data_IF_135701989511
#
_entry.id   IF_135701989511
#
_cell.length_a   1.000
_cell.length_b   1.000
_cell.length_c   1.000
_cell.angle_alpha   90.00
_cell.angle_beta   90.00
_cell.angle_gamma   90.00
#
_symmetry.space_group_name_H-M   'P 1'
#
loop_
_entity.id
_entity.type
_entity.pdbx_description
1 polymer ?
#
# COMPACT_ATOMS: atom_id res chain seq x y z
N UNK A 1 -28.11 -4.54 32.76
CA UNK A 1 -28.68 -4.40 30.61
C UNK A 1 -27.01 -5.56 30.31
N UNK A 2 -27.44 -6.53 30.16
CA UNK A 2 -26.58 -7.67 30.03
C UNK A 2 -26.69 -7.71 28.05
N UNK A 3 -25.64 -7.17 27.77
CA UNK A 3 -24.98 -7.45 26.33
C UNK A 3 -24.41 -8.91 26.34
N UNK A 4 -25.02 -9.31 25.65
CA UNK A 4 -24.96 -9.99 24.93
C UNK A 4 -23.58 -10.75 23.54
N UNK A 5 -22.29 -11.24 24.07
CA UNK A 5 -21.66 -10.93 22.98
C UNK A 5 -21.79 -12.86 22.30
N UNK A 6 -22.28 -12.81 20.99
CA UNK A 6 -22.27 -14.05 20.34
C UNK A 6 -20.69 -14.68 20.26
N UNK A 7 -20.68 -16.25 20.83
CA UNK A 7 -19.53 -16.71 19.80
C UNK A 7 -19.30 -16.84 19.29
N UNK A 8 -18.41 -16.32 17.82
CA UNK A 8 -18.12 -16.48 16.49
C UNK A 8 -17.62 -17.98 16.75
N UNK A 9 -18.66 -19.31 16.34
CA UNK A 9 -18.14 -20.54 16.20
C UNK A 9 -17.04 -20.65 14.93
N UNK A 10 -16.16 -21.43 14.74
CA UNK A 10 -15.04 -21.46 13.92
C UNK A 10 -15.33 -21.71 12.40
N UNK A 11 -16.60 -21.85 12.43
CA UNK A 11 -16.82 -23.01 11.34
C UNK A 11 -17.73 -22.09 10.18
N UNK A 12 -17.78 -20.84 9.90
CA UNK A 12 -18.26 -19.60 9.13
C UNK A 12 -17.22 -19.16 8.17
N UNK A 13 -16.08 -19.78 8.27
CA UNK A 13 -15.28 -18.83 7.34
C UNK A 13 -15.58 -19.13 5.91
N UNK A 14 -16.36 -19.34 5.05
CA UNK A 14 -16.47 -19.71 3.70
C UNK A 14 -17.31 -18.61 3.11
N UNK A 15 -16.73 -18.43 2.36
CA UNK A 15 -17.28 -17.17 0.82
C UNK A 15 -17.85 -15.86 1.64
N UNK A 16 -16.32 -15.52 1.63
CA UNK A 16 -16.49 -13.87 0.98
C UNK A 16 -15.44 -14.28 -0.11
N UNK A 17 -16.19 -13.41 -1.21
CA UNK A 17 -15.00 -13.37 -2.58
C UNK A 17 -13.95 -12.17 -1.73
N UNK A 18 -12.36 -12.96 -2.31
CA UNK A 18 -11.91 -12.26 -2.17
C UNK A 18 -11.64 -11.00 -2.39
N UNK A 19 -11.77 -9.65 -1.22
CA UNK A 19 -11.54 -8.16 -1.50
C UNK A 19 -9.86 -8.31 -2.22
N UNK A 20 -10.40 -7.78 -3.56
CA UNK A 20 -8.78 -7.45 -4.68
C UNK A 20 -7.90 -6.75 -3.58
N UNK A 21 -6.89 -7.44 -2.93
CA UNK A 21 -5.56 -6.44 -2.40
C UNK A 21 -5.41 -5.10 -3.00
N UNK A 22 -4.61 -4.47 -2.51
CA UNK A 22 -4.05 -3.00 -2.65
C UNK A 22 -3.28 -3.68 -3.78
N UNK A 23 -2.26 -4.69 -4.08
CA UNK A 23 -1.77 -4.76 -5.36
C UNK A 23 -2.76 -5.01 -6.48
N UNK A 24 -4.24 -4.91 -6.95
CA UNK A 24 -5.25 -5.05 -7.73
C UNK A 24 -5.40 -3.47 -7.88
N UNK A 25 -5.05 -2.80 -7.31
CA UNK A 25 -5.43 -1.06 -7.74
C UNK A 25 -4.45 -0.58 -7.60
N UNK A 26 -3.41 -0.90 -7.43
CA UNK A 26 -1.57 -0.36 -7.50
C UNK A 26 -1.19 -0.99 -8.94
N UNK A 27 -1.37 -1.89 -9.39
CA UNK A 27 -1.03 -2.82 -10.51
C UNK A 27 -1.67 -2.57 -11.59
N UNK A 28 -1.33 -1.62 -12.63
CA UNK A 28 -3.07 -1.15 -14.04
C UNK A 28 -3.16 -2.22 -14.25
N UNK A 29 -2.36 -3.06 -15.19
CA UNK A 29 -2.78 -3.65 -16.56
C UNK A 29 -3.28 -5.23 -15.41
N UNK A 30 -4.47 -5.28 -16.40
CA UNK A 30 -5.73 -6.57 -15.95
C UNK A 30 -4.82 -8.09 -16.39
N UNK A 31 -5.00 -9.15 -15.93
CA UNK A 31 -4.50 -9.92 -16.53
C UNK A 31 -5.03 -10.35 -18.18
N UNK A 32 -5.61 -9.95 -18.74
CA UNK A 32 -5.79 -9.71 -20.54
C UNK A 32 -4.80 -9.24 -21.08
N UNK A 33 -4.64 -7.78 -20.73
CA UNK A 33 -3.86 -7.16 -20.93
C UNK A 33 -1.88 -7.25 -21.18
N UNK A 34 -1.74 -8.32 -19.93
CA UNK A 34 -0.33 -8.81 -19.63
C UNK A 34 -0.51 -9.70 -20.83
N UNK A 35 -1.40 -10.77 -20.97
CA UNK A 35 -1.04 -11.10 -22.36
C UNK A 35 -0.98 -10.53 -23.15
N UNK A 36 -2.20 -9.75 -23.95
CA UNK A 36 -1.75 -9.43 -24.63
C UNK A 36 0.01 -8.44 -24.86
N UNK A 37 0.28 -7.91 -24.14
CA UNK A 37 1.46 -7.29 -24.17
C UNK A 37 2.64 -8.57 -24.20
N UNK A 38 2.31 -9.89 -23.67
CA UNK A 38 3.33 -11.11 -23.75
C UNK A 38 3.20 -11.48 -25.16
N UNK A 39 2.02 -11.42 -25.42
CA UNK A 39 2.28 -11.73 -27.60
C UNK A 39 2.90 -10.83 -28.05
N UNK A 40 2.63 -9.58 -27.88
CA UNK A 40 3.55 -8.81 -28.37
C UNK A 40 5.32 -8.59 -28.67
N UNK A 41 5.30 -9.18 -27.52
CA UNK A 41 6.91 -9.40 -27.43
C UNK A 41 7.47 -11.08 -27.34
N UNK A 42 6.31 -11.87 -28.14
CA UNK A 42 6.76 -13.11 -28.34
C UNK A 42 7.21 -13.86 -27.36
N UNK A 43 6.67 -13.60 -26.14
CA UNK A 43 6.84 -14.74 -25.05
C UNK A 43 5.98 -15.42 -24.08
N UNK A 44 6.24 -16.17 -23.25
CA UNK A 44 4.51 -17.17 -22.99
C UNK A 44 4.17 -16.67 -21.44
N UNK A 45 5.09 -15.67 -20.74
CA UNK A 45 4.87 -15.58 -19.71
C UNK A 45 5.38 -14.60 -19.01
N UNK A 46 5.32 -13.97 -17.51
CA UNK A 46 6.11 -13.16 -16.98
C UNK A 46 7.21 -13.75 -16.14
N UNK A 47 7.63 -15.23 -16.26
CA UNK A 47 8.31 -15.89 -15.79
C UNK A 47 9.82 -15.62 -16.79
N UNK A 48 9.18 -15.95 -17.78
CA UNK A 48 9.86 -15.81 -18.84
C UNK A 48 10.93 -14.55 -19.26
N UNK A 49 10.10 -13.44 -19.25
CA UNK A 49 9.98 -12.48 -19.75
C UNK A 49 11.98 -11.98 -18.36
N UNK A 50 11.27 -12.50 -16.82
CA UNK A 50 12.13 -12.39 -15.96
C UNK A 50 13.46 -12.74 -15.78
N UNK A 51 13.40 -14.04 -16.68
CA UNK A 51 14.41 -15.07 -16.44
C UNK A 51 15.42 -14.67 -18.11
N UNK A 52 14.84 -13.99 -18.88
CA UNK A 52 15.92 -13.23 -19.95
C UNK A 52 15.86 -11.57 -19.76
N UNK A 53 15.77 -11.02 -19.52
CA UNK A 53 15.97 -9.91 -18.73
C UNK A 53 17.00 -9.42 -17.60
N UNK A 54 16.93 -10.49 -16.29
CA UNK A 54 17.84 -10.31 -15.28
C UNK A 54 18.54 -11.52 -15.23
N UNK A 55 20.26 -11.11 -15.19
CA UNK A 55 20.80 -12.18 -15.15
C UNK A 55 20.86 -13.01 -14.11
N UNK A 56 20.71 -14.42 -13.82
CA UNK A 56 20.40 -15.18 -12.53
C UNK A 56 21.51 -15.24 -12.27
N UNK A 57 22.54 -14.81 -12.06
CA UNK A 57 24.10 -14.68 -10.93
C UNK A 57 23.66 -13.50 -9.75
N UNK A 58 22.85 -12.71 -10.11
CA UNK A 58 22.57 -11.80 -9.08
C UNK A 58 20.86 -11.42 -8.81
N UNK A 59 19.93 -12.84 -8.88
CA UNK A 59 18.60 -12.39 -8.72
C UNK A 59 18.89 -12.96 -7.80
N UNK A 60 17.72 -12.86 -6.89
CA UNK A 60 17.10 -13.68 -5.53
C UNK A 60 16.80 -14.77 -5.40
N UNK A 61 17.48 -15.76 -4.75
CA UNK A 61 16.74 -17.18 -5.15
C UNK A 61 16.24 -17.79 -3.61
N UNK A 62 15.24 -16.60 -2.99
CA UNK A 62 14.19 -16.63 -2.02
C UNK A 62 13.63 -15.45 -2.43
N UNK A 63 12.03 -16.15 -1.72
CA UNK A 63 11.10 -14.94 -1.72
C UNK A 63 11.35 -13.53 -0.72
N UNK A 64 11.04 -12.85 -0.28
CA UNK A 64 11.31 -11.73 0.50
C UNK A 64 10.83 -12.28 1.64
N UNK A 65 11.46 -12.18 3.06
CA UNK A 65 10.90 -12.27 4.29
C UNK A 65 10.29 -11.06 4.98
N UNK A 66 8.83 -10.76 4.35
CA UNK A 66 8.33 -9.57 5.00
C UNK A 66 6.47 -10.01 5.72
N UNK A 67 6.21 -9.78 6.48
CA UNK A 67 5.12 -9.76 6.90
C UNK A 67 3.63 -10.49 6.01
N UNK A 68 3.21 -11.11 6.10
CA UNK A 68 1.86 -10.91 5.45
C UNK A 68 1.26 -9.74 4.92
N UNK A 69 0.55 -9.78 3.64
CA UNK A 69 0.06 -8.94 3.07
C UNK A 69 -1.01 -8.28 3.62
N UNK A 70 -1.58 -7.10 4.17
CA UNK A 70 -2.63 -6.04 4.81
C UNK A 70 -3.26 -5.71 3.54
N UNK A 71 -4.76 -5.69 4.32
CA UNK A 71 -5.70 -4.70 3.04
C UNK A 71 -5.30 -3.50 3.93
N UNK A 72 -5.96 -2.68 3.19
CA UNK A 72 -5.95 -1.25 3.31
C UNK A 72 -5.77 -0.26 3.92
N UNK A 73 -7.61 -1.11 5.44
CA UNK A 73 -8.03 -0.69 5.91
C UNK A 73 -7.06 -1.35 7.16
N UNK A 74 -6.61 -2.42 7.37
CA UNK A 74 -5.96 -2.73 8.59
C UNK A 74 -4.56 -2.32 8.61
N UNK A 75 -4.08 -1.75 7.09
CA UNK A 75 -2.73 -0.92 7.00
C UNK A 75 -2.87 0.04 7.92
N UNK A 76 -3.69 1.16 7.65
CA UNK A 76 -4.25 2.51 7.74
C UNK A 76 -4.41 2.17 9.53
N UNK A 77 -5.13 1.00 10.01
CA UNK A 77 -5.68 0.74 11.38
C UNK A 77 -4.62 0.50 12.51
N UNK A 78 -3.29 -0.01 11.61
CA UNK A 78 -2.06 -0.74 11.82
C UNK A 78 -1.23 0.81 12.53
N UNK A 79 -0.85 1.27 11.26
CA UNK A 79 -0.40 2.84 11.49
C UNK A 79 -1.20 3.37 12.66
N UNK A 80 -1.94 3.73 12.47
CA UNK A 80 -2.83 4.83 13.65
C UNK A 80 -2.50 3.97 14.95
N UNK A 81 -2.38 3.34 15.00
CA UNK A 81 -1.84 2.58 16.63
C UNK A 81 -0.52 3.05 16.73
N UNK A 82 0.32 2.34 16.34
CA UNK A 82 2.26 2.87 15.81
C UNK A 82 1.84 4.60 16.21
N UNK A 83 1.07 5.10 15.68
CA UNK A 83 1.39 6.43 15.78
C UNK A 83 0.67 7.14 16.61
N UNK A 84 -0.82 6.78 17.57
CA UNK A 84 -1.29 6.74 18.68
C UNK A 84 -0.07 6.94 19.80
N UNK A 85 1.54 6.41 19.68
CA UNK A 85 2.69 6.16 20.66
C UNK A 85 2.81 7.39 20.79
N UNK A 86 3.00 8.39 19.53
CA UNK A 86 3.65 9.38 19.89
C UNK A 86 3.10 10.68 21.21
N UNK A 87 4.04 11.87 20.87
CA UNK A 87 3.23 12.57 21.94
C UNK A 87 3.70 14.06 21.29
N UNK A 88 2.58 14.59 21.21
CA UNK A 88 2.63 15.69 20.86
C UNK A 88 2.83 17.03 21.95
N UNK A 89 3.51 17.56 21.60
CA UNK A 89 4.24 18.51 22.85
C UNK A 89 4.24 19.80 21.87
N UNK A 90 3.98 20.94 22.92
CA UNK A 90 4.34 22.83 22.86
C UNK A 90 5.90 22.32 22.67
N UNK A 91 6.65 22.35 21.74
CA UNK A 91 8.29 22.10 21.69
C UNK A 91 8.57 23.42 20.79
N UNK A 92 9.64 24.13 21.83
CA UNK A 92 10.07 25.67 21.48
C UNK A 92 11.44 25.03 21.58
N UNK A 93 12.31 24.12 21.64
CA UNK A 93 13.69 23.84 21.47
C UNK A 93 14.15 24.95 20.30
N UNK A 94 13.69 24.89 19.13
CA UNK A 94 13.88 26.01 18.17
C UNK A 94 15.53 25.12 16.94
N UNK A 95 16.04 25.61 17.19
CA UNK A 95 17.27 24.63 16.26
C UNK A 95 16.77 24.77 14.69
N UNK A 96 16.14 25.67 14.03
CA UNK A 96 15.98 25.75 12.95
C UNK A 96 14.39 25.09 12.77
N UNK A 97 13.71 24.49 13.46
CA UNK A 97 12.42 24.06 13.15
C UNK A 97 11.56 24.57 13.81
N UNK A 98 10.29 25.84 13.39
CA UNK A 98 9.70 26.53 14.40
C UNK A 98 8.17 25.78 14.14
N UNK A 99 7.31 25.78 14.73
CA UNK A 99 5.56 24.82 14.74
C UNK A 99 4.82 26.50 14.30
N UNK A 100 4.29 26.11 13.19
CA UNK A 100 3.64 27.34 12.63
C UNK A 100 2.01 26.41 12.33
N UNK A 101 0.97 27.33 12.21
CA UNK A 101 -0.47 27.00 11.53
C UNK A 101 -0.19 27.20 10.06
N UNK A 102 -0.37 25.95 9.18
CA UNK A 102 -0.96 25.68 8.09
C UNK A 102 -1.88 25.98 7.75
N UNK A 103 -2.37 27.05 6.55
CA UNK A 103 -3.59 27.58 6.42
C UNK A 103 -4.32 26.35 5.87
N UNK A 104 -5.86 25.62 6.66
CA UNK A 104 -6.30 24.67 5.99
C UNK A 104 -6.40 24.89 4.34
N UNK A 105 -6.81 26.40 3.99
CA UNK A 105 -7.21 26.17 2.53
C UNK A 105 -5.46 25.71 1.65
N UNK A 106 -4.53 25.60 2.06
CA UNK A 106 -3.43 25.24 1.54
C UNK A 106 -3.20 23.70 2.07
N UNK A 107 -3.49 22.89 3.20
CA UNK A 107 -3.36 21.68 3.38
C UNK A 107 -4.57 20.73 2.76
N UNK A 108 -5.72 21.19 2.68
CA UNK A 108 -6.59 20.59 1.71
C UNK A 108 -6.39 20.79 0.11
N UNK A 109 -5.81 21.74 -0.55
CA UNK A 109 -6.09 21.83 -1.95
C UNK A 109 -4.70 21.62 -2.82
N UNK A 110 -4.16 21.79 -1.49
CA UNK A 110 -2.56 21.78 -2.18
C UNK A 110 -1.46 20.48 -2.14
N UNK A 111 -1.66 20.38 -0.55
CA UNK A 111 -1.15 19.41 0.13
C UNK A 111 -1.68 17.94 -0.05
N UNK A 112 -3.11 17.88 -0.05
CA UNK A 112 -3.80 16.60 -0.01
C UNK A 112 -4.49 16.26 -1.48
N UNK A 113 -3.62 16.89 -2.33
CA UNK A 113 -4.51 17.15 -3.68
C UNK A 113 -3.49 16.33 -5.01
N UNK A 114 -4.23 15.39 -5.10
CA UNK A 114 -2.75 14.63 -6.10
C UNK A 114 -2.97 15.50 -7.50
N UNK A 115 -3.08 16.28 -7.98
CA UNK A 115 -3.31 17.37 -9.15
C UNK A 115 -2.07 18.32 -8.74
N UNK A 116 -1.48 18.34 -7.23
CA UNK A 116 0.31 19.25 -7.10
C UNK A 116 0.93 18.26 -6.49
N UNK A 117 1.04 17.12 -6.22
CA UNK A 117 1.81 16.43 -5.51
C UNK A 117 2.17 15.08 -6.47
N UNK A 118 1.34 15.06 -7.65
CA UNK A 118 2.45 13.78 -8.40
C UNK A 118 2.59 14.19 -9.82
N UNK A 119 2.98 15.13 -10.42
CA UNK A 119 3.73 16.03 -11.27
C UNK A 119 5.12 15.47 -10.56
N UNK A 120 5.97 15.43 -11.59
CA UNK A 120 7.74 15.90 -11.13
C UNK A 120 8.31 16.93 -11.60
N UNK A 121 10.05 17.40 -12.20
CA UNK A 121 10.33 18.06 -12.63
C UNK A 121 9.54 19.20 -13.44
N UNK A 122 9.00 20.37 -13.66
CA UNK A 122 8.23 20.68 -14.94
C UNK A 122 9.49 20.62 -16.14
#
# INVERSE_FOLDING_TARGET
MVLYSPKVEPSQQQNLSPISGFAGRHIGPTPSEIQQMLDVLGISSLDELIDKTVPAAIRMNQPLQLPAAQSEYAALAELKEIAAKNQVFRSYIGTGYHDCITPPVIGRNILENPGWYTAYTP
#
